data_IF_070893293731
#
_entry.id   IF_070893293731
#
_cell.length_a   1.000
_cell.length_b   1.000
_cell.length_c   1.000
_cell.angle_alpha   90.00
_cell.angle_beta   90.00
_cell.angle_gamma   90.00
#
_symmetry.space_group_name_H-M   'P 1'
#
loop_
_entity.id
_entity.type
_entity.pdbx_description
1 polymer ?
#
# COMPACT_ATOMS: atom_id res chain seq x y z
N UNK A 1 5.76 -9.74 4.22
CA UNK A 1 5.55 -10.81 2.77
C UNK A 1 6.52 -11.11 1.92
N UNK A 2 6.78 -9.54 0.87
CA UNK A 2 8.28 -9.39 0.20
C UNK A 2 9.13 -9.45 0.75
N UNK A 3 9.54 -9.03 1.98
CA UNK A 3 11.15 -9.12 2.42
C UNK A 3 11.43 -10.60 2.88
N UNK A 4 10.42 -11.39 3.42
CA UNK A 4 10.79 -12.81 4.38
C UNK A 4 10.26 -13.74 3.61
N UNK A 5 8.44 -14.06 3.53
CA UNK A 5 7.77 -15.03 3.25
C UNK A 5 8.33 -15.90 1.64
N UNK A 6 8.20 -14.22 0.84
CA UNK A 6 8.47 -14.56 -1.01
C UNK A 6 10.11 -15.46 -1.11
N UNK A 7 10.59 -14.06 -0.39
CA UNK A 7 12.09 -14.83 -0.82
C UNK A 7 12.80 -16.17 -0.22
N UNK A 8 12.08 -16.84 1.07
CA UNK A 8 12.20 -18.22 1.58
C UNK A 8 11.42 -18.86 1.11
N UNK A 9 10.07 -18.78 0.17
CA UNK A 9 9.33 -19.76 -0.83
C UNK A 9 10.61 -19.94 -2.17
N UNK A 10 10.54 -18.71 -2.62
CA UNK A 10 11.70 -18.57 -3.49
C UNK A 10 13.16 -19.40 -3.93
N UNK A 11 14.00 -19.28 -2.64
CA UNK A 11 14.98 -20.16 -2.08
C UNK A 11 14.82 -21.35 -2.15
N UNK A 12 13.73 -21.79 -1.27
CA UNK A 12 12.91 -23.43 -1.89
C UNK A 12 12.41 -23.80 -2.86
N UNK A 13 11.84 -23.13 -3.53
CA UNK A 13 11.67 -23.58 -4.88
C UNK A 13 12.60 -23.83 -6.11
N UNK A 14 13.48 -23.54 -5.42
CA UNK A 14 15.19 -22.94 -6.55
C UNK A 14 16.04 -23.55 -6.25
N UNK A 15 15.61 -24.53 -4.91
CA UNK A 15 17.02 -25.18 -3.99
C UNK A 15 18.22 -24.59 -3.94
N UNK A 16 18.11 -23.01 -3.30
CA UNK A 16 18.96 -22.31 -3.19
C UNK A 16 19.13 -22.17 -1.40
N UNK A 17 20.37 -21.30 -0.64
CA UNK A 17 20.21 -21.33 0.15
C UNK A 17 19.61 -20.24 0.61
N UNK A 18 18.69 -19.94 1.49
CA UNK A 18 17.73 -18.83 2.14
C UNK A 18 18.35 -17.50 1.73
N UNK A 19 19.87 -17.31 2.28
CA UNK A 19 20.18 -15.68 2.12
C UNK A 19 20.52 -15.58 0.76
N UNK A 20 20.56 -16.36 -0.15
CA UNK A 20 21.01 -16.25 -1.93
C UNK A 20 19.82 -15.87 -2.57
N UNK A 21 18.54 -16.73 -2.30
CA UNK A 21 17.21 -16.36 -2.68
C UNK A 21 16.61 -14.65 -2.03
N UNK A 22 17.11 -14.08 -0.82
CA UNK A 22 16.48 -12.86 -0.47
C UNK A 22 17.23 -11.87 -1.32
N UNK A 23 18.75 -12.44 -1.17
CA UNK A 23 19.54 -11.35 -1.99
C UNK A 23 19.23 -10.99 -3.71
N UNK A 24 18.91 -12.40 -4.26
CA UNK A 24 18.55 -12.35 -5.44
C UNK A 24 17.56 -11.43 -5.77
N UNK A 25 16.30 -11.56 -4.74
CA UNK A 25 14.93 -11.08 -5.04
C UNK A 25 14.85 -9.63 -4.18
N UNK A 26 16.13 -9.35 -3.95
CA UNK A 26 16.14 -8.13 -3.53
C UNK A 26 16.21 -7.02 -4.63
N UNK A 27 17.85 -7.60 -5.22
CA UNK A 27 17.94 -7.02 -6.33
C UNK A 27 17.13 -6.99 -7.45
N UNK A 28 16.23 -7.77 -8.00
CA UNK A 28 14.80 -7.76 -8.85
C UNK A 28 13.83 -6.61 -8.16
N UNK A 29 13.83 -6.32 -7.00
CA UNK A 29 12.95 -5.34 -6.36
C UNK A 29 13.67 -3.84 -6.57
N UNK A 30 14.92 -4.09 -6.23
CA UNK A 30 15.73 -2.78 -6.32
C UNK A 30 15.55 -2.36 -7.84
N UNK A 31 15.22 -3.32 -8.95
CA UNK A 31 15.58 -2.53 -10.38
C UNK A 31 14.12 -2.25 -10.79
N UNK A 32 13.26 -2.47 -10.17
CA UNK A 32 11.49 -2.26 -10.17
C UNK A 32 11.57 -1.33 -9.35
N UNK A 33 11.81 -0.45 -8.36
CA UNK A 33 10.98 0.34 -7.17
C UNK A 33 10.79 1.61 -7.91
N UNK A 34 9.66 2.26 -7.73
CA UNK A 34 9.12 3.52 -8.07
C UNK A 34 8.06 3.28 -9.25
N UNK A 35 8.07 1.95 -9.96
CA UNK A 35 6.83 1.65 -11.06
C UNK A 35 5.65 0.78 -10.61
N UNK A 36 5.00 0.58 -11.55
CA UNK A 36 3.34 0.04 -11.39
C UNK A 36 4.10 -1.40 -11.18
N UNK A 37 5.30 -1.46 -11.92
CA UNK A 37 5.11 -3.24 -11.95
C UNK A 37 6.18 -3.61 -10.45
N UNK A 38 6.38 -2.85 -9.95
CA UNK A 38 6.79 -3.62 -8.59
C UNK A 38 5.74 -3.66 -7.47
N UNK A 39 4.17 -3.08 -7.84
CA UNK A 39 3.03 -3.23 -7.03
C UNK A 39 2.17 -4.42 -7.51
N UNK A 40 2.69 -4.66 -8.79
CA UNK A 40 1.95 -6.17 -9.29
C UNK A 40 2.01 -7.51 -9.13
N UNK A 41 1.42 -7.65 -8.36
CA UNK A 41 1.60 -9.38 -8.17
C UNK A 41 1.30 -9.91 -9.83
N UNK A 42 0.82 -9.74 -10.66
CA UNK A 42 0.57 -10.31 -11.60
C UNK A 42 2.38 -10.19 -12.65
N UNK A 43 2.91 -9.14 -12.64
CA UNK A 43 4.27 -9.47 -13.19
C UNK A 43 5.10 -9.99 -12.25
N UNK A 44 5.10 -9.73 -10.92
CA UNK A 44 5.98 -11.30 -10.10
C UNK A 44 5.52 -12.40 -10.28
N UNK A 45 4.24 -12.76 -10.72
CA UNK A 45 3.78 -14.09 -10.79
C UNK A 45 4.36 -14.58 -12.17
N UNK A 46 4.44 -13.77 -12.95
CA UNK A 46 5.26 -13.79 -14.61
C UNK A 46 6.71 -13.89 -14.20
N UNK A 47 7.31 -12.92 -13.62
CA UNK A 47 8.91 -12.63 -13.55
C UNK A 47 9.42 -13.91 -12.72
N UNK A 48 8.89 -14.50 -11.81
CA UNK A 48 9.09 -15.72 -11.17
C UNK A 48 8.98 -16.99 -11.05
N UNK A 49 7.72 -17.17 -11.91
CA UNK A 49 7.29 -17.95 -12.42
C UNK A 49 6.79 -19.04 -11.27
N UNK A 50 6.04 -18.25 -10.51
CA UNK A 50 5.49 -18.69 -8.77
C UNK A 50 4.36 -18.27 -9.01
N UNK A 51 3.32 -19.09 -8.24
CA UNK A 51 1.71 -18.13 -7.99
C UNK A 51 1.92 -17.56 -6.45
N UNK A 52 2.46 -16.19 -6.59
CA UNK A 52 2.17 -15.20 -5.44
C UNK A 52 1.17 -15.01 -4.62
N UNK A 53 0.15 -15.22 -5.21
CA UNK A 53 -1.23 -15.43 -4.39
C UNK A 53 -1.63 -16.31 -3.68
N UNK A 54 -0.88 -17.71 -4.02
CA UNK A 54 -0.71 -18.93 -2.91
C UNK A 54 -0.39 -18.32 -1.78
N UNK A 55 1.21 -18.12 -2.05
CA UNK A 55 2.30 -17.52 -0.68
C UNK A 55 1.27 -16.76 0.00
N UNK A 56 0.98 -15.81 -0.61
CA UNK A 56 0.15 -14.45 0.51
C UNK A 56 -1.42 -15.11 1.36
N UNK A 57 -1.80 -16.39 0.89
CA UNK A 57 -3.06 -16.78 1.30
C UNK A 57 -1.81 -17.65 2.64
N UNK A 58 -0.83 -18.26 2.26
CA UNK A 58 -0.37 -18.86 3.30
C UNK A 58 0.22 -18.30 4.84
N UNK A 59 -0.07 -16.86 4.34
CA UNK A 59 0.45 -15.76 5.78
C UNK A 59 -0.58 -14.93 5.70
N UNK A 60 -1.78 -15.10 5.18
CA UNK A 60 -3.45 -13.98 5.25
C UNK A 60 -3.45 -14.28 6.52
N UNK A 61 -3.59 -15.15 7.94
CA UNK A 61 -3.41 -14.52 9.35
C UNK A 61 -2.79 -14.24 10.14
N UNK A 62 -1.72 -13.37 9.47
CA UNK A 62 -0.71 -12.12 9.61
C UNK A 62 -1.34 -10.71 9.53
N UNK A 63 -2.25 -10.58 8.62
CA UNK A 63 -3.21 -9.33 8.30
C UNK A 63 -4.15 -9.11 9.50
N UNK A 64 -3.67 -8.19 10.07
CA UNK A 64 -4.76 -7.22 10.61
C UNK A 64 -4.54 -5.93 10.57
N UNK A 65 -5.70 -5.38 11.29
CA UNK A 65 -6.20 -3.70 11.12
C UNK A 65 -5.21 -3.09 12.00
N UNK A 66 -4.68 -2.04 11.67
CA UNK A 66 -4.06 -1.05 13.02
C UNK A 66 -4.60 -0.81 13.95
N UNK A 67 -4.80 -0.52 15.39
CA UNK A 67 -5.12 0.16 16.12
C UNK A 67 -6.09 1.10 15.86
N UNK A 68 -7.22 1.50 16.64
CA UNK A 68 -8.09 2.35 16.43
C UNK A 68 -8.32 2.81 14.96
N UNK A 69 -8.35 2.30 13.68
CA UNK A 69 -8.69 2.47 12.51
C UNK A 69 -9.90 2.07 12.35
N UNK A 70 -11.04 1.35 12.62
CA UNK A 70 -12.03 1.26 12.32
C UNK A 70 -12.97 2.55 13.44
N UNK A 71 -12.42 2.87 14.52
CA UNK A 71 -13.20 3.87 15.28
C UNK A 71 -12.91 5.35 14.87
N UNK A 72 -11.93 5.04 13.95
CA UNK A 72 -11.27 6.35 13.27
C UNK A 72 -12.03 6.65 11.98
N UNK A 73 -12.23 5.47 11.18
CA UNK A 73 -13.09 5.25 10.29
C UNK A 73 -14.80 6.01 9.72
N UNK A 74 -14.99 5.46 11.35
CA UNK A 74 -16.53 5.52 11.52
C UNK A 74 -16.47 7.41 12.26
N UNK A 75 -15.52 7.89 13.13
CA UNK A 75 -15.73 9.41 13.00
C UNK A 75 -15.65 10.07 11.82
N UNK A 76 -14.91 10.09 10.74
CA UNK A 76 -14.48 10.33 9.51
C UNK A 76 -15.71 10.30 9.18
N UNK A 77 -16.34 9.28 8.94
CA UNK A 77 -18.11 8.84 8.49
C UNK A 77 -19.09 9.89 8.81
N UNK A 78 -18.54 9.77 10.17
CA UNK A 78 -19.75 10.79 11.06
C UNK A 78 -19.94 11.94 10.79
N UNK A 79 -18.23 12.67 10.25
CA UNK A 79 -18.83 13.69 10.22
C UNK A 79 -18.68 14.39 8.90
N UNK A 80 -19.77 13.56 7.31
CA UNK A 80 -19.93 13.84 6.80
C UNK A 80 -18.74 13.75 5.43
N UNK A 81 -17.65 13.22 5.97
CA UNK A 81 -16.26 13.55 4.82
C UNK A 81 -16.98 12.16 4.18
N UNK A 82 -16.13 12.34 2.74
CA UNK A 82 -16.31 11.10 2.28
C UNK A 82 -14.70 10.49 2.19
N UNK A 83 -14.64 8.96 2.20
CA UNK A 83 -13.52 7.84 2.31
C UNK A 83 -13.14 7.12 1.04
N UNK A 84 -12.15 8.00 0.63
CA UNK A 84 -11.36 6.56 -0.47
C UNK A 84 -10.03 6.30 0.00
N UNK A 85 -10.03 4.95 -0.41
CA UNK A 85 -8.82 4.12 -0.09
C UNK A 85 -7.98 3.94 -1.24
N UNK A 86 -6.90 5.14 -1.52
CA UNK A 86 -6.05 4.91 -2.78
C UNK A 86 -5.19 4.40 -2.50
N UNK A 87 -4.73 3.36 -3.47
CA UNK A 87 -3.44 2.31 -3.01
C UNK A 87 -2.66 1.79 -4.23
N UNK A 88 -1.84 1.42 -3.98
CA UNK A 88 -0.60 0.79 -4.70
C UNK A 88 -0.67 -0.71 -4.71
N UNK A 89 -1.26 -1.17 -3.69
CA UNK A 89 -1.72 -2.61 -4.16
C UNK A 89 -2.26 -3.27 -4.83
N UNK A 90 -2.18 -4.25 -5.92
CA UNK A 90 -2.27 -4.98 -6.78
C UNK A 90 -4.23 -5.23 -6.27
N UNK A 91 -4.64 -5.05 -7.45
CA UNK A 91 -6.51 -5.60 -7.06
C UNK A 91 -6.50 -7.09 -6.68
N UNK A 92 -5.77 -7.89 -6.74
CA UNK A 92 -5.42 -9.43 -6.15
C UNK A 92 -5.21 -8.85 -4.27
N UNK A 93 -4.00 -8.48 -3.82
CA UNK A 93 -3.84 -8.24 -2.56
C UNK A 93 -5.10 -7.33 -1.95
N UNK A 94 -5.27 -6.43 -2.39
CA UNK A 94 -6.70 -5.77 -2.09
C UNK A 94 -7.54 -6.56 -1.83
N UNK A 95 -8.12 -7.16 -2.47
CA UNK A 95 -9.50 -8.22 -2.54
C UNK A 95 -9.00 -9.02 -0.85
N UNK A 96 -7.83 -9.84 -1.38
CA UNK A 96 -7.65 -10.31 0.43
C UNK A 96 -7.48 -10.02 1.24
N UNK A 97 -7.17 -8.42 1.33
CA UNK A 97 -6.64 -7.55 2.30
C UNK A 97 -8.07 -7.31 2.88
N UNK A 98 -9.25 -7.04 2.01
CA UNK A 98 -10.55 -6.47 2.31
C UNK A 98 -11.38 -7.59 3.16
N UNK A 99 -11.00 -8.90 2.47
CA UNK A 99 -11.97 -9.92 3.20
C UNK A 99 -11.21 -10.59 4.03
N UNK A 100 -10.05 -10.17 4.60
CA UNK A 100 -9.53 -11.04 5.59
C UNK A 100 -10.04 -9.34 6.77
N UNK A 101 -9.96 -8.24 6.84
CA UNK A 101 -10.53 -7.15 7.42
C UNK A 101 -11.81 -6.96 7.80
N UNK A 102 -12.70 -6.85 6.55
CA UNK A 102 -14.06 -6.26 6.59
C UNK A 102 -13.96 -4.88 6.73
N UNK A 103 -13.07 -4.29 6.39
CA UNK A 103 -13.02 -2.95 6.34
C UNK A 103 -13.84 -2.48 4.84
N UNK A 104 -13.85 -3.30 3.82
CA UNK A 104 -14.50 -2.57 2.75
C UNK A 104 -16.08 -1.28 3.10
N UNK A 105 -17.01 -1.78 3.97
CA UNK A 105 -17.82 -0.94 4.17
C UNK A 105 -17.59 0.49 4.49
N UNK A 106 -16.28 0.76 5.04
CA UNK A 106 -15.88 1.70 6.13
C UNK A 106 -15.54 2.97 4.59
N UNK A 107 -15.19 2.39 3.37
CA UNK A 107 -14.42 3.16 1.99
C UNK A 107 -16.13 3.74 1.22
N UNK A 108 -16.18 4.69 0.62
CA UNK A 108 -16.96 4.93 -0.39
C UNK A 108 -16.35 4.37 -1.82
N UNK A 109 -15.35 4.70 -2.26
CA UNK A 109 -14.46 3.94 -2.88
C UNK A 109 -13.21 3.35 -2.50
N UNK A 110 -12.76 2.31 -3.16
CA UNK A 110 -11.43 1.48 -3.11
C UNK A 110 -10.76 1.19 -4.79
N UNK A 111 -9.76 2.53 -4.58
CA UNK A 111 -8.79 2.80 -6.07
C UNK A 111 -7.71 2.39 -5.75
N UNK A 112 -7.22 1.45 -6.50
CA UNK A 112 -6.06 0.48 -6.66
C UNK A 112 -5.04 1.66 -7.85
N UNK A 113 -3.77 1.66 -7.84
CA UNK A 113 -2.61 2.51 -9.19
C UNK A 113 -3.29 1.92 -10.01
N UNK A 114 -3.04 0.26 -9.98
CA UNK A 114 -3.17 -0.67 -11.13
C UNK A 114 -4.14 -0.14 -12.07
N UNK A 115 -5.56 0.27 -11.73
CA UNK A 115 -6.74 0.91 -12.37
C UNK A 115 -6.79 2.13 -12.92
N UNK A 116 -5.51 3.02 -12.64
CA UNK A 116 -5.05 3.95 -12.97
C UNK A 116 -4.22 3.62 -13.83
N UNK A 117 -3.36 3.07 -14.37
CA UNK A 117 -2.52 2.83 -14.86
C UNK A 117 -1.15 3.30 -14.57
N UNK A 118 -1.04 3.86 -13.33
CA UNK A 118 0.01 4.73 -12.54
C UNK A 118 0.43 4.33 -11.15
N UNK A 119 1.61 4.68 -10.23
CA UNK A 119 1.62 4.78 -9.44
C UNK A 119 1.59 6.17 -8.64
N UNK A 120 1.04 6.08 -7.21
CA UNK A 120 1.13 7.06 -6.37
C UNK A 120 1.87 7.83 -6.30
N UNK A 121 3.25 7.66 -6.42
CA UNK A 121 4.57 8.44 -6.76
C UNK A 121 4.22 9.48 -7.93
N UNK A 122 3.77 9.45 -8.92
CA UNK A 122 3.62 9.96 -10.25
C UNK A 122 2.14 11.29 -10.16
N UNK A 123 2.23 12.16 -11.07
CA UNK A 123 1.10 12.63 -10.89
C UNK A 123 0.11 12.32 -11.59
N UNK A 124 0.37 11.40 -12.51
CA UNK A 124 -0.85 10.65 -13.70
C UNK A 124 -1.81 10.07 -12.34
N UNK A 125 -1.41 9.54 -11.57
CA UNK A 125 -2.36 9.09 -10.31
C UNK A 125 -3.05 9.91 -9.97
N UNK A 126 -2.77 11.14 -9.08
CA UNK A 126 -3.56 11.50 -9.03
C UNK A 126 -4.66 12.66 -9.95
N UNK A 127 -3.93 12.68 -11.16
CA UNK A 127 -4.72 13.44 -12.01
C UNK A 127 -6.02 12.29 -12.17
N UNK A 128 -6.03 11.01 -13.10
CA UNK A 128 -7.06 9.98 -13.20
C UNK A 128 -7.64 9.56 -11.72
N UNK A 129 -6.94 9.39 -10.36
CA UNK A 129 -7.96 9.36 -9.64
C UNK A 129 -8.67 11.02 -9.49
N UNK A 130 -8.61 12.06 -9.41
CA UNK A 130 -9.69 12.68 -9.39
C UNK A 130 -10.79 13.25 -10.71
N UNK A 131 -10.42 12.17 -11.73
CA UNK A 131 -11.48 12.21 -12.65
C UNK A 131 -12.31 11.43 -12.50
N UNK A 132 -11.81 9.98 -11.72
CA UNK A 132 -12.93 8.84 -11.27
C UNK A 132 -13.61 9.37 -10.15
N UNK A 133 -12.87 9.89 -8.93
CA UNK A 133 -13.28 10.48 -7.56
C UNK A 133 -12.85 11.76 -7.52
N UNK A 134 -13.87 12.50 -7.89
CA UNK A 134 -13.91 13.69 -8.01
C UNK A 134 -13.52 14.56 -6.67
N UNK A 135 -12.50 15.23 -6.25
CA UNK A 135 -12.25 15.42 -5.11
C UNK A 135 -11.46 17.14 -4.85
N UNK A 136 -11.37 17.95 -4.11
CA UNK A 136 -11.41 19.51 -4.08
C UNK A 136 -9.47 18.92 -3.50
N UNK A 137 -8.12 19.18 -4.00
CA UNK A 137 -6.84 19.08 -3.01
C UNK A 137 -6.91 19.98 -2.09
N UNK A 138 -7.53 21.23 -2.01
CA UNK A 138 -7.03 22.45 -1.07
C UNK A 138 -7.71 21.86 0.09
N UNK A 139 -8.84 21.13 0.11
CA UNK A 139 -9.54 20.37 0.95
C UNK A 139 -9.32 19.05 1.44
N UNK A 140 -9.06 18.02 1.00
CA UNK A 140 -8.69 16.93 1.07
C UNK A 140 -7.11 16.70 2.02
N UNK A 141 -7.43 15.56 3.07
CA UNK A 141 -6.60 15.34 3.68
C UNK A 141 -6.03 13.86 3.09
N UNK A 142 -4.71 13.50 2.83
CA UNK A 142 -3.96 12.30 2.31
C UNK A 142 -3.61 12.15 4.00
N UNK A 143 -3.38 10.53 3.92
CA UNK A 143 -2.98 9.80 5.58
C UNK A 143 -1.85 8.50 4.55
N UNK A 144 -0.68 8.72 4.92
CA UNK A 144 0.14 7.78 3.66
C UNK A 144 1.58 7.47 4.86
N UNK A 145 2.09 6.36 4.64
CA UNK A 145 3.22 5.63 5.32
C UNK A 145 4.40 5.95 4.45
N UNK A 146 4.68 6.46 3.21
CA UNK A 146 5.44 6.79 2.13
C UNK A 146 5.74 7.92 1.83
N UNK A 147 7.01 8.28 1.96
CA UNK A 147 7.31 9.64 2.29
C UNK A 147 7.20 10.49 0.59
N UNK A 148 7.80 8.72 -0.28
CA UNK A 148 7.76 9.39 -1.52
C UNK A 148 5.94 9.76 -2.36
N UNK A 149 5.20 9.45 -1.65
CA UNK A 149 3.49 9.28 -1.84
C UNK A 149 3.07 10.76 -1.14
N UNK A 150 3.32 10.87 -0.44
CA UNK A 150 3.19 12.51 0.40
C UNK A 150 4.21 13.74 -0.58
N UNK A 151 5.27 13.43 -1.04
CA UNK A 151 5.74 14.71 -1.63
C UNK A 151 4.86 14.74 -3.03
N UNK A 152 4.45 13.57 -3.50
CA UNK A 152 4.08 13.37 -5.03
C UNK A 152 2.54 14.23 -4.75
N UNK A 153 1.64 13.64 -3.68
CA UNK A 153 0.17 14.61 -3.60
C UNK A 153 0.72 16.04 -3.16
N UNK A 154 1.93 15.98 -2.56
CA UNK A 154 1.74 17.53 -1.87
C UNK A 154 2.02 18.31 -3.62
N UNK A 155 3.24 17.68 -4.12
CA UNK A 155 3.33 18.70 -5.48
C UNK A 155 1.79 18.56 -6.51
N UNK A 156 1.31 17.84 -6.50
CA UNK A 156 -0.52 17.97 -7.13
C UNK A 156 -1.71 18.96 -6.66
N UNK A 157 -0.79 19.36 -4.80
CA UNK A 157 -2.05 20.50 -4.53
C UNK A 157 -2.62 19.70 -3.08
N UNK A 158 -2.46 18.63 -2.96
CA UNK A 158 -2.82 17.98 -1.65
C UNK A 158 -2.68 18.93 -0.53
N UNK A 159 -3.71 19.81 0.11
CA UNK A 159 -3.04 20.66 1.50
C UNK A 159 -2.92 19.97 2.29
N UNK A 160 -3.48 19.12 2.97
CA UNK A 160 -3.59 18.00 4.40
C UNK A 160 -2.46 16.82 4.16
N UNK A 161 -1.65 16.47 4.51
CA UNK A 161 -0.81 15.68 4.69
C UNK A 161 -0.29 15.31 5.52
N UNK A 162 -0.55 13.61 6.09
CA UNK A 162 0.10 12.92 7.63
C UNK A 162 0.55 11.64 7.15
N UNK A 163 1.71 11.79 7.86
CA UNK A 163 2.53 10.49 7.62
C UNK A 163 2.04 9.51 8.95
N UNK A 164 2.23 8.35 8.38
CA UNK A 164 2.00 7.25 9.70
C UNK A 164 3.72 7.02 9.35
N UNK A 165 3.95 7.08 11.46
CA UNK A 165 5.15 6.40 11.99
C UNK A 165 5.34 5.00 11.68
N UNK A 166 4.46 4.41 12.03
CA UNK A 166 4.71 2.81 12.54
C UNK A 166 3.81 2.16 11.55
N UNK A 167 3.77 2.18 10.02
CA UNK A 167 2.76 1.14 9.65
C UNK A 167 3.01 -0.37 9.51
N UNK A 168 3.74 -0.51 10.37
CA UNK A 168 4.00 -1.96 10.58
C UNK A 168 4.37 -2.25 12.30
N UNK A 169 3.71 -2.11 13.05
CA UNK A 169 3.65 -1.95 14.73
C UNK A 169 4.98 -2.86 15.07
N UNK A 170 5.26 -3.81 14.46
CA UNK A 170 6.51 -4.57 14.51
C UNK A 170 8.01 -3.85 14.28
N UNK A 171 7.77 -3.14 13.75
CA UNK A 171 9.35 -2.28 13.15
C UNK A 171 9.23 -0.86 13.62
N UNK A 172 10.02 -0.52 13.64
CA UNK A 172 10.84 0.89 13.75
C UNK A 172 10.23 1.54 13.37
N UNK A 173 9.75 3.05 13.83
CA UNK A 173 9.41 4.18 13.76
C UNK A 173 10.24 4.58 12.04
N UNK A 174 9.08 4.91 11.23
CA UNK A 174 9.72 5.16 9.72
C UNK A 174 9.97 7.16 9.90
N UNK A 175 11.16 7.48 9.66
CA UNK A 175 11.36 9.09 9.10
C UNK A 175 10.06 9.72 8.47
N UNK A 176 9.71 10.53 9.14
CA UNK A 176 8.80 11.34 8.53
C UNK A 176 8.67 12.81 7.97
N UNK A 177 10.38 13.02 7.55
CA UNK A 177 10.43 14.08 6.89
C UNK A 177 9.91 15.50 6.76
N UNK A 178 9.07 16.12 8.18
CA UNK A 178 8.79 16.74 9.11
C UNK A 178 7.30 17.10 8.56
N UNK A 179 7.03 15.82 8.20
CA UNK A 179 5.47 15.71 8.11
C UNK A 179 4.83 15.83 9.04
N UNK A 180 4.07 16.41 9.31
CA UNK A 180 3.00 16.16 10.56
C UNK A 180 2.58 14.74 10.60
N UNK A 181 2.46 14.07 11.42
CA UNK A 181 2.77 12.68 11.59
C UNK A 181 1.75 12.19 12.88
N UNK A 182 1.38 10.81 12.75
CA UNK A 182 0.53 9.96 13.78
C UNK A 182 1.07 8.49 13.84
N UNK A 183 1.04 8.26 15.49
CA UNK A 183 1.59 6.98 15.81
C UNK A 183 0.81 5.60 15.23
N UNK A 184 -0.58 6.04 15.75
CA UNK A 184 -1.97 5.15 15.39
C UNK A 184 -2.88 6.59 14.80
N UNK A 185 -4.36 5.67 15.47
CA UNK A 185 -5.27 6.55 14.50
C UNK A 185 -6.69 6.73 15.63
N UNK A 186 -5.73 7.11 17.22
CA UNK A 186 -6.59 7.66 18.19
C UNK A 186 -6.76 8.99 18.33
#
# INVERSE_FOLDING_TARGET
FWQRHLPRRYAEARGMPPESGREELMARYHARAGTLEWYSVDFWETELEMDIMRFKEEVAHLIAIHPHVPEFLAAVRASGRRIVLATNAHHKSVTLKMARTGLTPHFDAIVSSHALGAAKEEQAFWARLREQEPFEPARTLLVDDSILVLDSARRYGIAHLVAVKRPDTQQPEKATAGYPAIDDFS
#
